data_IF_007971672470
#
_entry.id   IF_007971672470
#
_cell.length_a   1.000
_cell.length_b   1.000
_cell.length_c   1.000
_cell.angle_alpha   90.00
_cell.angle_beta   90.00
_cell.angle_gamma   90.00
#
_symmetry.space_group_name_H-M   'P 1'
#
loop_
_entity.id
_entity.type
_entity.pdbx_description
1 polymer ?
#
# COMPACT_ATOMS: atom_id res chain seq x y z
N UNK A 1 13.08 -17.38 13.05
CA UNK A 1 13.53 -16.09 12.76
C UNK A 1 11.78 -15.65 12.72
N UNK A 2 12.14 -14.81 13.13
CA UNK A 2 10.86 -13.88 13.17
C UNK A 2 10.33 -13.03 12.01
N UNK A 3 9.78 -13.48 11.28
CA UNK A 3 8.98 -13.58 9.91
C UNK A 3 8.07 -11.93 10.26
N UNK A 4 8.44 -11.04 10.31
CA UNK A 4 8.29 -9.55 10.54
C UNK A 4 6.95 -9.83 9.06
N UNK A 5 5.74 -9.94 9.37
CA UNK A 5 4.88 -9.82 8.89
C UNK A 5 4.18 -8.39 8.12
N UNK A 6 4.89 -8.09 7.38
CA UNK A 6 4.95 -6.91 6.27
C UNK A 6 3.44 -6.30 5.96
N UNK A 7 3.06 -5.70 6.31
CA UNK A 7 1.66 -4.94 6.36
C UNK A 7 1.78 -3.50 5.58
N UNK A 8 0.65 -3.45 4.90
CA UNK A 8 0.21 -1.93 4.26
C UNK A 8 0.20 -1.22 5.61
N UNK A 9 0.43 -0.09 5.64
CA UNK A 9 0.36 1.15 6.62
C UNK A 9 1.72 0.82 7.80
N UNK A 10 2.30 -0.80 8.08
CA UNK A 10 3.49 -0.59 8.63
C UNK A 10 4.12 0.47 8.50
N UNK A 11 5.03 0.80 9.25
CA UNK A 11 6.16 2.02 9.49
C UNK A 11 7.22 1.09 9.87
N UNK A 12 8.31 1.62 9.09
CA UNK A 12 9.52 1.17 9.01
C UNK A 12 11.26 2.31 9.10
N UNK A 13 11.84 1.69 9.66
CA UNK A 13 13.24 2.89 10.02
C UNK A 13 14.67 1.86 9.36
N UNK A 14 15.25 2.76 8.07
CA UNK A 14 16.32 1.44 7.93
C UNK A 14 17.44 2.03 8.92
N UNK A 15 18.66 1.72 9.02
CA UNK A 15 19.81 1.88 9.17
C UNK A 15 20.21 3.47 9.05
N UNK A 16 19.57 4.01 8.00
CA UNK A 16 20.40 5.19 7.49
C UNK A 16 19.49 6.85 8.15
N UNK A 17 18.26 5.76 9.33
CA UNK A 17 18.03 6.56 10.41
C UNK A 17 16.06 7.79 9.67
N UNK A 18 16.10 6.65 8.28
CA UNK A 18 14.97 7.36 7.58
C UNK A 18 13.41 6.60 7.75
N UNK A 19 12.57 6.96 7.86
CA UNK A 19 11.55 6.62 8.00
C UNK A 19 10.37 6.21 6.84
N UNK A 20 10.10 5.36 6.97
CA UNK A 20 9.16 5.26 5.26
C UNK A 20 8.16 4.17 6.22
N UNK A 21 7.09 4.60 4.78
CA UNK A 21 5.88 4.03 5.47
C UNK A 21 5.68 2.80 4.49
N UNK A 22 4.83 1.69 4.50
CA UNK A 22 4.35 0.76 3.79
C UNK A 22 3.50 1.10 2.66
N UNK A 23 3.21 1.12 1.78
CA UNK A 23 2.26 1.48 0.89
C UNK A 23 1.76 0.59 -0.28
N UNK A 24 2.10 -0.85 -0.62
CA UNK A 24 2.08 -1.85 -1.33
C UNK A 24 2.65 -3.13 -0.67
N UNK A 25 2.15 -4.27 -0.73
CA UNK A 25 2.85 -5.17 -0.49
C UNK A 25 2.17 -6.54 -1.09
N UNK A 26 2.99 -7.11 -2.04
CA UNK A 26 2.49 -7.94 -3.16
C UNK A 26 3.53 -9.27 -2.54
N UNK A 27 3.11 -10.21 -2.10
CA UNK A 27 3.52 -11.57 -1.55
C UNK A 27 4.16 -12.71 -2.78
N UNK A 28 3.26 -12.69 -3.72
CA UNK A 28 3.07 -13.16 -4.79
C UNK A 28 3.75 -12.68 -6.08
N UNK A 29 4.77 -11.42 -6.38
CA UNK A 29 6.01 -11.25 -6.83
C UNK A 29 7.06 -10.79 -5.74
N UNK A 30 6.89 -11.14 -4.60
CA UNK A 30 7.73 -10.33 -3.79
C UNK A 30 8.10 -9.28 -3.83
N UNK A 31 7.39 -7.85 -3.61
CA UNK A 31 7.56 -6.84 -4.34
C UNK A 31 7.15 -5.55 -3.21
N UNK A 32 7.97 -4.95 -2.52
CA UNK A 32 7.15 -3.97 -1.15
C UNK A 32 7.04 -2.56 -1.62
N UNK A 33 6.18 -1.62 -1.34
CA UNK A 33 6.41 -0.38 -2.33
C UNK A 33 5.97 0.39 -0.89
N UNK A 34 7.13 1.33 -0.69
CA UNK A 34 7.23 2.16 0.87
C UNK A 34 7.10 3.89 0.12
N UNK A 35 6.74 4.60 0.72
CA UNK A 35 6.67 5.73 0.51
C UNK A 35 7.53 6.73 2.09
N UNK A 36 8.64 7.37 1.50
CA UNK A 36 9.45 8.37 2.45
C UNK A 36 8.52 9.52 3.13
N UNK A 37 8.99 10.34 4.09
CA UNK A 37 8.85 11.51 4.39
C UNK A 37 8.89 12.57 3.58
N UNK A 38 9.11 12.59 2.42
CA UNK A 38 9.56 13.59 1.19
C UNK A 38 8.51 13.32 0.35
N UNK A 39 7.25 12.28 0.72
CA UNK A 39 6.61 12.16 -0.67
C UNK A 39 7.26 10.90 -1.77
N UNK A 40 8.56 10.71 -1.51
CA UNK A 40 8.84 9.86 -2.53
C UNK A 40 8.38 8.37 -2.30
N UNK A 41 8.20 7.62 -3.39
CA UNK A 41 8.02 6.22 -3.04
C UNK A 41 8.83 5.67 -3.76
N UNK A 42 9.31 4.14 -3.35
CA UNK A 42 10.54 3.37 -3.89
C UNK A 42 9.69 2.10 -3.78
N UNK A 43 10.10 0.85 -4.67
CA UNK A 43 9.81 -0.37 -4.57
C UNK A 43 11.37 -1.40 -4.20
N UNK A 44 10.93 -2.07 -3.48
CA UNK A 44 11.82 -3.33 -3.26
C UNK A 44 11.79 -4.42 -3.17
N UNK A 45 12.35 -5.46 -3.75
CA UNK A 45 11.95 -6.93 -4.04
C UNK A 45 12.37 -7.19 -1.84
N UNK A 46 11.66 -8.24 -1.94
CA UNK A 46 12.28 -8.99 -1.02
C UNK A 46 13.52 -9.40 -0.42
N UNK A 47 14.38 -9.72 -0.99
CA UNK A 47 15.83 -9.92 -1.10
C UNK A 47 16.65 -8.19 -0.60
N UNK A 48 16.28 -7.43 -1.28
CA UNK A 48 16.52 -5.70 -1.28
C UNK A 48 15.94 -5.56 0.20
N UNK A 49 14.56 -5.50 0.30
CA UNK A 49 13.85 -5.34 1.66
C UNK A 49 14.81 -6.17 2.74
N UNK A 50 15.21 -7.18 2.92
CA UNK A 50 16.15 -7.87 3.90
C UNK A 50 17.03 -7.33 4.04
N UNK A 51 18.08 -6.90 2.81
CA UNK A 51 18.99 -6.18 2.86
C UNK A 51 19.12 -4.90 3.76
N UNK A 52 17.88 -4.06 3.60
CA UNK A 52 17.82 -2.69 4.27
C UNK A 52 17.82 -2.52 5.62
N UNK A 53 17.34 -4.26 6.76
CA UNK A 53 17.76 -4.39 7.76
C UNK A 53 16.46 -3.13 8.46
N UNK A 54 15.52 -2.96 7.64
CA UNK A 54 14.44 -2.12 8.12
C UNK A 54 13.80 -2.42 9.58
N UNK A 55 13.81 -2.15 10.46
CA UNK A 55 13.15 -2.53 11.79
C UNK A 55 11.55 -1.80 11.64
N UNK A 56 10.72 -2.46 12.34
CA UNK A 56 9.51 -2.13 12.77
C UNK A 56 9.49 -0.87 13.52
N UNK A 57 8.62 -0.02 13.46
CA UNK A 57 8.72 0.96 14.07
C UNK A 57 7.18 1.78 14.36
N UNK A 58 6.78 2.63 15.50
CA UNK A 58 5.32 2.79 15.11
C UNK A 58 5.96 4.35 14.55
N UNK A 59 4.30 4.39 13.86
CA UNK A 59 3.84 5.62 13.45
C UNK A 59 4.63 7.11 14.01
N UNK A 60 5.46 7.79 13.27
CA UNK A 60 5.58 9.22 14.33
C UNK A 60 3.97 9.94 13.87
N UNK A 61 4.26 10.48 15.59
CA UNK A 61 2.80 11.40 16.32
C UNK A 61 2.02 12.14 15.16
N UNK A 62 2.60 12.90 14.26
CA UNK A 62 2.54 13.76 13.10
C UNK A 62 1.94 13.40 12.21
N UNK A 63 1.80 12.17 11.55
CA UNK A 63 2.26 11.80 9.82
C UNK A 63 0.88 11.26 9.90
N UNK A 64 0.05 10.61 10.84
CA UNK A 64 -1.51 10.26 10.69
C UNK A 64 -2.58 11.64 10.24
N UNK A 65 -1.40 12.62 10.73
CA UNK A 65 -2.46 13.90 10.64
C UNK A 65 -3.40 14.02 9.27
N UNK A 66 -2.63 13.29 7.71
CA UNK A 66 -2.92 14.18 6.36
C UNK A 66 -3.63 12.81 5.33
N UNK A 67 -3.60 11.35 5.67
CA UNK A 67 -4.19 10.75 4.77
C UNK A 67 -5.14 9.42 5.30
N UNK A 68 -6.25 9.81 5.71
CA UNK A 68 -7.11 8.94 5.78
C UNK A 68 -7.23 8.16 5.20
N UNK A 69 -6.18 7.25 5.03
CA UNK A 69 -6.56 5.84 3.81
C UNK A 69 -7.23 4.96 4.95
N UNK A 70 -8.78 5.30 4.68
CA UNK A 70 -9.69 3.99 5.15
C UNK A 70 -8.90 2.88 4.77
N UNK A 71 -8.96 1.84 5.55
CA UNK A 71 -8.10 0.68 5.28
C UNK A 71 -9.34 -1.03 4.13
N UNK A 72 -10.10 0.08 3.76
CA UNK A 72 -11.09 -0.66 2.78
C UNK A 72 -11.00 -0.68 1.71
N UNK A 73 -9.74 0.07 0.83
CA UNK A 73 -9.11 0.28 -0.53
C UNK A 73 -8.91 -0.82 -0.96
N UNK A 74 -7.43 -1.29 0.06
CA UNK A 74 -6.17 -2.26 -0.49
C UNK A 74 -6.85 -3.36 -0.50
N UNK A 75 -8.09 -3.60 -0.99
CA UNK A 75 -8.61 -5.16 -1.03
C UNK A 75 -8.51 -5.88 -2.50
N UNK A 76 -7.31 -5.47 -3.27
CA UNK A 76 -6.97 -6.34 -4.41
C UNK A 76 -6.76 -8.17 -3.83
N UNK A 77 -8.51 -8.48 -4.02
CA UNK A 77 -8.82 -9.79 -4.11
C UNK A 77 -7.97 -9.96 -5.88
N UNK A 78 -7.26 -10.41 -6.03
CA UNK A 78 -6.34 -11.12 -7.32
C UNK A 78 -6.97 -12.03 -7.93
N UNK A 79 -8.28 -12.59 -7.26
CA UNK A 79 -8.80 -14.10 -7.77
C UNK A 79 -10.49 -14.00 -8.28
N UNK A 80 -10.80 -12.45 -8.10
CA UNK A 80 -11.80 -12.08 -8.55
C UNK A 80 -11.92 -11.30 -9.92
N UNK A 81 -12.58 -11.85 -10.81
CA UNK A 81 -12.91 -10.87 -11.91
C UNK A 81 -14.50 -9.92 -11.56
N UNK A 82 -13.84 -8.88 -11.67
CA UNK A 82 -14.98 -7.85 -11.47
C UNK A 82 -15.88 -7.90 -11.62
N UNK A 83 -16.64 -8.55 -10.75
CA UNK A 83 -18.85 -8.58 -10.90
C UNK A 83 -19.02 -7.28 -11.39
N UNK A 84 -19.64 -7.65 -12.99
CA UNK A 84 -20.13 -7.09 -14.13
C UNK A 84 -21.22 -6.38 -12.99
N UNK A 85 -21.30 -5.42 -12.86
CA UNK A 85 -22.68 -4.24 -12.44
C UNK A 85 -22.34 -3.38 -12.20
N UNK A 86 -21.66 -2.53 -13.52
CA UNK A 86 -21.37 -1.34 -13.46
C UNK A 86 -23.26 -1.19 -14.81
N UNK A 87 -24.26 -0.61 -13.67
CA UNK A 87 -25.29 0.04 -14.51
C UNK A 87 -24.57 1.85 -14.51
N UNK A 88 -24.32 1.78 -16.16
CA UNK A 88 -24.35 3.07 -16.14
C UNK A 88 -25.54 4.12 -16.42
N UNK A 89 -25.25 4.78 -15.79
CA UNK A 89 -26.64 6.23 -15.54
C UNK A 89 -26.99 6.69 -17.19
N UNK A 90 -25.77 6.14 -17.92
CA UNK A 90 -25.72 7.34 -19.09
C UNK A 90 -26.37 6.54 -20.36
N UNK A 91 -27.11 5.40 -20.25
CA UNK A 91 -28.10 4.05 -21.56
C UNK A 91 -29.13 4.82 -21.64
N UNK A 92 -30.08 6.07 -20.00
CA UNK A 92 -31.01 6.33 -20.21
C UNK A 92 -31.44 7.86 -20.95
N UNK A 93 -30.12 8.48 -21.83
CA UNK A 93 -30.19 9.42 -21.86
C UNK A 93 -30.70 9.72 -23.82
N UNK A 94 -30.76 8.76 -24.29
CA UNK A 94 -30.62 8.72 -25.73
C UNK A 94 -32.33 8.39 -26.37
N UNK A 95 -33.46 8.39 -25.33
CA UNK A 95 -34.62 7.81 -25.49
C UNK A 95 -35.63 9.34 -25.18
N UNK A 96 -35.25 10.47 -25.08
CA UNK A 96 -36.17 11.45 -25.27
C UNK A 96 -36.19 11.83 -26.87
N UNK A 97 -37.18 12.03 -27.65
CA UNK A 97 -37.32 12.19 -28.68
C UNK A 97 -38.25 13.51 -28.43
#
# INVERSE_FOLDING_TARGET
>A
MNTTMIKIGDWFRTNEMENLEVVAFDPEEGLVEVQFYDGTVEEYDLEAWEALDAKQIAPPEDWSGSYDLSRDDYGVDLDKPAGNNHINPLDHLDEQD
#
